data_IF_105281652553
#
_entry.id   IF_105281652553
#
_cell.length_a   1.000
_cell.length_b   1.000
_cell.length_c   1.000
_cell.angle_alpha   90.00
_cell.angle_beta   90.00
_cell.angle_gamma   90.00
#
_symmetry.space_group_name_H-M   'P 1'
#
loop_
_entity.id
_entity.type
_entity.pdbx_description
1 polymer ?
#
# COMPACT_ATOMS: atom_id res chain seq x y z
N UNK A 1 -11.40 20.39 -15.13
CA UNK A 1 -10.18 19.36 -16.07
C UNK A 1 -9.76 20.30 -16.77
N UNK A 2 -8.55 20.91 -16.57
CA UNK A 2 -7.43 22.36 -17.56
C UNK A 2 -6.80 21.69 -18.36
N UNK A 3 -6.61 22.66 -19.18
CA UNK A 3 -5.42 22.65 -20.42
C UNK A 3 -3.80 21.45 -19.88
N UNK A 4 -3.80 21.72 -18.69
CA UNK A 4 -2.73 20.62 -18.47
C UNK A 4 -3.31 19.22 -18.35
N UNK A 5 -4.40 19.03 -18.14
CA UNK A 5 -4.90 17.42 -18.37
C UNK A 5 -4.89 17.20 -19.58
N UNK A 6 -5.34 17.89 -21.29
CA UNK A 6 -4.50 17.05 -21.95
C UNK A 6 -2.90 17.34 -22.94
N UNK A 7 -2.06 18.35 -22.08
CA UNK A 7 -1.10 18.81 -22.60
C UNK A 7 0.08 18.14 -21.68
N UNK A 8 0.10 18.43 -20.78
CA UNK A 8 1.17 17.42 -20.10
C UNK A 8 1.56 15.94 -19.63
N UNK A 9 2.65 15.73 -20.15
CA UNK A 9 2.71 14.31 -19.97
C UNK A 9 3.03 13.63 -18.66
N UNK A 10 2.45 12.57 -18.30
CA UNK A 10 3.20 11.62 -16.97
C UNK A 10 1.92 11.82 -15.65
N UNK A 11 0.70 12.54 -16.32
CA UNK A 11 -0.24 12.22 -15.59
C UNK A 11 -1.36 11.16 -15.03
N UNK A 12 -0.69 9.72 -15.38
CA UNK A 12 -0.99 8.23 -14.99
C UNK A 12 0.25 7.99 -14.43
N UNK A 13 1.21 8.79 -13.87
CA UNK A 13 2.09 8.40 -13.02
C UNK A 13 1.75 8.42 -11.78
N UNK A 14 2.38 6.98 -10.78
CA UNK A 14 1.58 7.38 -9.22
C UNK A 14 3.16 7.49 -8.88
N UNK A 15 4.09 8.72 -7.73
CA UNK A 15 5.30 8.38 -7.83
C UNK A 15 5.32 8.77 -6.09
N UNK A 16 6.64 7.95 -5.80
CA UNK A 16 7.18 8.04 -3.89
C UNK A 16 8.22 8.27 -4.00
N UNK A 17 8.74 9.29 -2.99
CA UNK A 17 9.91 9.15 -2.70
C UNK A 17 10.48 8.77 -1.55
N UNK A 18 12.04 7.69 -0.81
CA UNK A 18 11.53 7.06 -0.38
C UNK A 18 13.13 8.21 0.49
N UNK A 19 12.83 8.14 1.84
CA UNK A 19 13.70 8.75 2.32
C UNK A 19 14.31 8.14 3.47
N UNK A 20 15.00 8.30 3.96
CA UNK A 20 15.89 8.22 5.32
C UNK A 20 16.06 8.32 6.17
N UNK A 21 16.40 8.33 7.16
CA UNK A 21 16.78 8.43 8.74
C UNK A 21 17.59 9.38 8.67
N UNK A 22 18.91 9.39 7.97
CA UNK A 22 19.91 10.75 7.60
C UNK A 22 19.33 12.25 7.57
N UNK A 23 18.53 12.15 6.03
CA UNK A 23 17.41 13.37 5.53
C UNK A 23 17.00 13.56 6.61
N UNK A 24 15.61 12.82 7.10
CA UNK A 24 14.18 13.08 7.63
C UNK A 24 15.41 13.54 8.94
N UNK A 25 16.61 13.31 10.05
CA UNK A 25 17.44 14.54 10.77
C UNK A 25 17.43 15.28 10.39
N UNK A 26 17.91 15.85 9.27
CA UNK A 26 18.40 16.85 9.04
C UNK A 26 17.48 18.26 9.17
N UNK A 27 16.28 17.33 8.53
CA UNK A 27 14.63 18.29 8.40
C UNK A 27 14.49 18.59 10.11
N UNK A 28 14.43 17.53 10.46
CA UNK A 28 14.39 17.89 11.95
C UNK A 28 15.28 19.02 12.63
N UNK A 29 16.21 19.06 12.28
CA UNK A 29 17.24 19.97 12.42
C UNK A 29 17.60 21.10 11.91
N UNK A 30 16.27 21.79 11.21
CA UNK A 30 16.64 22.80 10.17
C UNK A 30 16.37 24.54 11.11
N UNK A 31 15.36 24.22 12.36
CA UNK A 31 15.29 25.07 13.62
C UNK A 31 16.95 25.94 13.78
N UNK A 32 17.65 24.81 13.67
CA UNK A 32 19.38 25.18 14.38
C UNK A 32 20.36 25.30 13.62
N UNK A 33 20.52 24.21 12.03
CA UNK A 33 21.29 24.61 10.87
C UNK A 33 20.12 24.89 9.47
N UNK A 34 19.54 26.07 9.49
CA UNK A 34 18.70 26.23 7.88
C UNK A 34 19.71 25.82 6.52
N UNK A 35 20.57 25.98 6.92
CA UNK A 35 21.57 25.98 5.75
C UNK A 35 22.07 24.21 5.34
N UNK A 36 21.62 23.51 6.07
CA UNK A 36 21.63 21.79 6.02
C UNK A 36 21.41 21.47 4.59
N UNK A 37 22.52 20.19 3.93
CA UNK A 37 22.60 20.13 3.02
C UNK A 37 22.62 18.60 3.11
N UNK A 38 21.85 18.20 1.83
CA UNK A 38 21.88 16.48 1.49
C UNK A 38 22.50 16.35 0.23
N UNK A 39 23.14 14.74 0.45
CA UNK A 39 24.08 14.34 -1.22
C UNK A 39 23.21 13.29 -1.83
N UNK A 40 22.61 13.95 -2.56
CA UNK A 40 22.22 13.17 -3.76
C UNK A 40 23.53 12.22 -4.30
N UNK A 41 23.10 11.09 -4.17
CA UNK A 41 24.00 9.96 -4.56
C UNK A 41 23.48 9.46 -6.38
N UNK A 42 24.23 9.94 -7.51
CA UNK A 42 24.01 9.24 -8.46
C UNK A 42 23.81 7.25 -8.55
N UNK A 43 23.16 6.76 -9.07
CA UNK A 43 23.04 5.36 -9.19
C UNK A 43 24.05 4.75 -9.69
N UNK A 44 24.38 5.06 -11.28
CA UNK A 44 25.33 4.62 -11.98
C UNK A 44 26.83 5.42 -11.58
N UNK A 45 26.37 6.38 -11.90
CA UNK A 45 27.18 7.51 -12.08
C UNK A 45 27.73 8.12 -11.32
N UNK A 46 28.79 8.30 -10.07
CA UNK A 46 29.10 8.74 -9.31
C UNK A 46 29.39 10.40 -9.10
N UNK A 47 29.74 10.44 -10.89
CA UNK A 47 30.08 12.40 -11.17
C UNK A 47 28.94 12.70 -11.04
N UNK A 48 27.72 12.00 -10.95
CA UNK A 48 26.36 12.60 -10.49
C UNK A 48 26.10 13.27 -8.98
N UNK A 49 26.37 12.91 -8.92
CA UNK A 49 26.50 13.17 -7.19
C UNK A 49 26.22 14.82 -7.09
N UNK A 50 25.11 15.50 -6.25
CA UNK A 50 24.55 16.86 -5.86
C UNK A 50 24.18 17.02 -4.84
N UNK A 51 24.95 17.98 -4.34
CA UNK A 51 24.41 18.52 -3.11
C UNK A 51 23.17 19.58 -3.08
N UNK A 52 21.91 19.34 -2.24
CA UNK A 52 21.43 20.10 -2.71
C UNK A 52 20.45 20.47 -1.14
N UNK A 53 19.98 21.56 -1.16
CA UNK A 53 19.69 22.26 0.21
C UNK A 53 18.49 21.27 0.90
N UNK A 54 17.98 20.77 2.32
CA UNK A 54 17.45 19.81 2.87
C UNK A 54 15.92 20.98 2.95
N UNK A 55 16.08 22.27 3.49
CA UNK A 55 14.88 22.67 3.86
C UNK A 55 14.04 22.81 2.41
N UNK A 56 14.56 23.48 1.37
CA UNK A 56 14.17 23.78 0.12
C UNK A 56 13.54 22.33 -0.62
N UNK A 57 14.43 21.02 -0.90
CA UNK A 57 13.66 19.98 -1.09
C UNK A 57 12.02 19.21 -0.31
N UNK A 58 12.57 19.64 0.87
CA UNK A 58 11.68 19.48 2.10
C UNK A 58 10.44 19.81 1.27
N UNK A 59 10.70 21.66 1.35
CA UNK A 59 9.48 22.61 0.94
C UNK A 59 8.85 22.19 -0.18
N UNK A 60 9.50 21.94 -1.85
CA UNK A 60 8.95 21.36 -3.04
C UNK A 60 8.40 20.12 -2.58
N UNK A 61 8.80 19.13 -2.28
CA UNK A 61 8.05 17.74 -1.32
C UNK A 61 6.61 18.25 -0.96
N UNK A 62 6.64 18.62 0.07
CA UNK A 62 5.23 19.22 0.78
C UNK A 62 4.52 19.85 0.12
N UNK A 63 4.93 20.99 -0.83
CA UNK A 63 3.92 22.08 -2.06
C UNK A 63 3.72 20.65 -2.64
N UNK A 64 4.35 19.64 -3.30
CA UNK A 64 3.62 18.87 -4.52
C UNK A 64 2.89 18.02 -3.86
N UNK A 65 2.75 17.71 -2.89
CA UNK A 65 2.22 16.89 -2.12
C UNK A 65 0.51 17.49 -1.69
N UNK A 66 0.78 18.78 -1.40
CA UNK A 66 -0.47 19.66 -0.93
C UNK A 66 -1.39 20.00 -2.36
N UNK A 67 -0.58 20.20 -3.25
CA UNK A 67 -1.38 20.31 -4.53
C UNK A 67 -2.08 19.39 -5.17
N UNK A 68 -1.45 18.55 -5.32
CA UNK A 68 -2.05 17.21 -6.30
C UNK A 68 -2.00 15.82 -5.66
N UNK A 69 -1.44 15.72 -3.99
CA UNK A 69 -1.45 14.27 -3.26
C UNK A 69 -0.02 13.94 -3.91
N UNK A 70 0.65 13.81 -4.55
CA UNK A 70 2.14 13.28 -4.98
C UNK A 70 3.23 14.01 -4.62
N UNK A 71 4.13 13.72 -4.80
CA UNK A 71 4.56 12.32 -4.07
C UNK A 71 4.34 12.01 -3.13
N UNK A 72 3.89 10.12 -2.27
CA UNK A 72 4.22 9.84 -1.50
C UNK A 72 5.05 10.12 -0.77
N UNK A 73 5.49 9.76 0.64
CA UNK A 73 6.72 9.66 1.59
C UNK A 73 6.61 7.95 1.71
N UNK A 74 7.92 7.58 1.63
CA UNK A 74 8.06 6.53 2.48
C UNK A 74 9.56 6.36 3.10
N UNK A 75 8.94 6.12 4.10
CA UNK A 75 10.50 6.31 5.14
C UNK A 75 11.30 4.85 5.35
N UNK A 76 12.30 4.65 4.52
CA UNK A 76 13.24 3.71 3.92
C UNK A 76 13.49 2.76 5.26
N UNK A 77 13.89 3.35 6.35
CA UNK A 77 14.62 2.45 7.38
C UNK A 77 13.46 1.88 7.99
N UNK A 78 12.20 2.47 8.78
CA UNK A 78 10.87 2.04 9.49
C UNK A 78 10.39 0.92 8.73
N UNK A 79 10.38 1.25 7.45
CA UNK A 79 9.79 0.05 5.89
C UNK A 79 10.75 -1.33 6.57
N UNK A 80 11.93 -1.09 6.56
CA UNK A 80 12.85 -2.34 6.31
C UNK A 80 12.90 -2.66 8.42
N UNK A 81 12.67 -1.72 9.16
CA UNK A 81 12.21 -2.33 10.16
C UNK A 81 11.42 -3.52 10.72
N UNK A 82 9.99 -2.97 9.81
CA UNK A 82 8.75 -3.52 9.72
C UNK A 82 8.81 -4.69 8.93
N UNK A 83 10.24 -5.08 7.91
CA UNK A 83 10.21 -5.97 7.26
C UNK A 83 9.57 -7.24 7.36
N UNK A 84 8.56 -7.74 7.02
CA UNK A 84 8.25 -9.37 7.76
C UNK A 84 9.30 -10.85 7.04
N UNK A 85 9.89 -10.55 6.09
CA UNK A 85 10.45 -11.34 5.13
C UNK A 85 11.81 -10.95 4.90
N UNK A 86 13.09 -10.16 5.96
CA UNK A 86 14.17 -9.85 6.01
C UNK A 86 14.90 -10.69 5.30
N UNK A 87 14.74 -12.22 4.97
CA UNK A 87 16.18 -12.82 5.24
C UNK A 87 15.48 -13.42 3.34
N UNK A 88 14.57 -12.42 2.44
CA UNK A 88 14.40 -13.14 1.44
C UNK A 88 13.74 -14.85 0.70
N UNK A 89 14.53 -14.79 -0.35
CA UNK A 89 14.14 -15.96 -0.88
C UNK A 89 15.76 -16.79 -0.67
N UNK A 90 16.72 -16.59 -0.35
CA UNK A 90 18.23 -16.77 -0.51
C UNK A 90 18.33 -17.12 1.44
N UNK A 91 17.89 -16.86 2.06
CA UNK A 91 18.01 -16.90 3.52
C UNK A 91 19.13 -15.48 3.87
N UNK A 92 19.52 -14.72 3.25
CA UNK A 92 20.55 -13.84 3.65
C UNK A 92 19.86 -12.22 4.02
N UNK A 93 19.78 -12.54 5.39
CA UNK A 93 19.50 -10.96 6.51
C UNK A 93 20.22 -9.89 5.82
N UNK A 94 19.29 -8.97 5.49
CA UNK A 94 19.63 -7.74 5.14
C UNK A 94 20.98 -7.32 4.02
N UNK A 95 20.60 -8.30 3.14
CA UNK A 95 21.10 -8.25 1.54
C UNK A 95 20.43 -6.81 1.00
N UNK A 96 20.99 -6.21 -0.17
CA UNK A 96 20.52 -4.73 -0.25
C UNK A 96 19.08 -5.50 -1.40
N UNK A 97 19.06 -6.50 -2.08
CA UNK A 97 18.13 -7.28 -2.82
C UNK A 97 16.89 -7.75 -1.97
N UNK A 98 16.93 -7.75 -0.53
CA UNK A 98 16.42 -8.54 0.27
C UNK A 98 15.36 -7.50 1.10
N UNK A 99 15.81 -5.85 0.81
CA UNK A 99 15.54 -5.29 1.05
C UNK A 99 14.32 -4.54 0.80
N UNK A 100 13.20 -3.79 1.81
CA UNK A 100 12.25 -3.26 0.89
C UNK A 100 12.56 -1.75 0.21
N UNK A 101 12.51 -1.79 -1.25
CA UNK A 101 13.38 -0.87 -1.65
C UNK A 101 12.53 -0.03 -2.94
N UNK A 102 10.89 -0.59 -2.87
CA UNK A 102 9.69 -0.10 -3.18
C UNK A 102 8.02 -0.56 -3.12
N UNK A 103 7.49 0.21 -2.75
CA UNK A 103 5.71 -0.52 -2.89
C UNK A 103 5.19 -0.61 -4.37
N UNK A 104 3.79 -1.06 -4.20
CA UNK A 104 2.85 -0.57 -4.98
C UNK A 104 3.14 0.71 -5.41
N UNK A 105 1.89 1.06 -6.41
CA UNK A 105 1.67 2.58 -6.58
C UNK A 105 0.96 3.33 -5.58
N UNK A 106 0.20 2.64 -4.44
CA UNK A 106 -0.67 3.33 -3.58
C UNK A 106 0.20 2.98 -2.15
N UNK A 107 1.09 2.40 -2.16
CA UNK A 107 1.67 2.25 -1.02
C UNK A 107 1.20 1.28 0.12
N UNK A 108 0.42 0.36 -0.30
CA UNK A 108 -0.61 -0.46 0.95
C UNK A 108 0.28 -2.01 0.83
N UNK A 109 1.35 -2.21 -0.01
CA UNK A 109 1.97 -3.52 0.01
C UNK A 109 3.52 -2.87 -0.53
N UNK A 110 4.11 -3.42 0.93
CA UNK A 110 5.59 -3.49 0.88
C UNK A 110 6.20 -4.90 1.00
N UNK A 111 6.77 -5.22 0.01
CA UNK A 111 7.03 -6.37 0.28
C UNK A 111 8.84 -6.57 -0.56
N UNK A 112 9.14 -8.00 -1.14
CA UNK A 112 10.47 -8.00 -2.23
C UNK A 112 10.19 -7.44 -3.33
N UNK A 113 11.33 -7.05 -3.81
CA UNK A 113 11.31 -6.56 -5.32
C UNK A 113 10.80 -7.61 -6.59
N UNK A 114 10.43 -7.52 -7.13
CA UNK A 114 9.65 -8.66 -8.39
C UNK A 114 9.14 -9.52 -7.54
N UNK A 115 8.17 -9.22 -6.26
CA UNK A 115 6.42 -10.11 -6.13
C UNK A 115 5.27 -8.70 -6.67
N UNK A 116 4.41 -9.54 -6.43
CA UNK A 116 2.70 -9.14 -6.87
C UNK A 116 2.35 -8.96 -6.17
N UNK A 117 1.06 -8.51 -5.89
CA UNK A 117 0.15 -8.95 -5.01
C UNK A 117 -1.63 -8.69 -5.71
N UNK A 118 -2.04 -9.67 -5.77
CA UNK A 118 -3.62 -9.53 -6.59
C UNK A 118 -4.48 -9.01 -5.47
N UNK A 119 -5.52 -8.21 -5.69
CA UNK A 119 -6.30 -7.18 -4.87
C UNK A 119 -7.86 -7.90 -5.60
N UNK A 120 -8.48 -7.59 -4.62
CA UNK A 120 -10.38 -7.99 -4.99
C UNK A 120 -10.84 -7.08 -3.90
N UNK A 121 -12.57 -6.78 -3.86
CA UNK A 121 -13.00 -5.91 -2.99
C UNK A 121 -14.49 -6.43 -2.65
N UNK A 122 -15.22 -7.14 -1.41
CA UNK A 122 -15.61 -6.93 -1.08
C UNK A 122 -17.14 -6.15 -0.87
N UNK A 123 -18.30 -6.03 -1.69
CA UNK A 123 -19.01 -4.99 -1.59
C UNK A 123 -19.94 -5.40 -0.87
N UNK A 124 -19.69 -4.55 0.71
CA UNK A 124 -20.49 -4.43 1.77
C UNK A 124 -21.90 -4.81 1.57
N UNK A 125 -22.35 -3.91 0.90
CA UNK A 125 -23.73 -3.12 0.75
C UNK A 125 -25.03 -4.72 0.54
N UNK A 126 -23.95 -5.32 -0.69
CA UNK A 126 -25.00 -6.53 -0.84
C UNK A 126 -25.24 -7.34 0.26
N UNK A 127 -24.80 -7.29 0.92
CA UNK A 127 -24.88 -8.30 2.30
C UNK A 127 -26.12 -7.32 3.31
N UNK A 128 -26.43 -6.73 3.14
CA UNK A 128 -27.40 -5.56 3.97
C UNK A 128 -29.16 -5.44 3.17
N UNK A 129 -29.73 -5.48 4.23
CA UNK A 129 -31.64 -5.45 3.75
C UNK A 129 -31.98 -4.40 4.39
N UNK A 130 -32.06 -3.02 4.19
CA UNK A 130 -32.72 -1.90 4.25
C UNK A 130 -34.50 -1.92 4.98
N UNK A 131 -34.80 -3.01 4.23
CA UNK A 131 -36.14 -3.29 5.09
C UNK A 131 -35.89 -4.22 6.39
N UNK A 132 -35.28 -4.94 6.59
CA UNK A 132 -35.09 -5.51 7.79
C UNK A 132 -34.02 -4.83 8.80
N UNK A 133 -33.39 -4.17 8.18
CA UNK A 133 -31.91 -3.78 9.19
C UNK A 133 -30.83 -4.76 9.14
N UNK A 134 -31.03 -5.99 8.87
CA UNK A 134 -30.29 -7.64 8.92
C UNK A 134 -28.81 -7.11 7.88
N UNK A 135 -27.94 -7.35 8.31
CA UNK A 135 -26.48 -7.68 7.84
C UNK A 135 -26.45 -9.37 7.86
N UNK A 136 -26.35 -9.84 6.49
CA UNK A 136 -26.35 -11.57 6.18
C UNK A 136 -24.85 -11.38 6.75
N UNK A 137 -24.46 -11.93 7.82
CA UNK A 137 -23.21 -12.80 8.16
C UNK A 137 -23.05 -13.88 7.54
N UNK A 138 -23.48 -14.46 7.35
CA UNK A 138 -23.27 -15.86 6.90
C UNK A 138 -22.74 -16.14 5.48
N UNK A 139 -23.36 -15.16 4.57
CA UNK A 139 -23.68 -15.01 2.93
C UNK A 139 -21.94 -14.29 2.83
N UNK A 140 -21.68 -13.21 4.10
CA UNK A 140 -20.50 -11.95 3.94
C UNK A 140 -19.22 -13.66 3.99
N UNK A 141 -19.44 -14.34 5.30
CA UNK A 141 -18.27 -15.39 5.30
C UNK A 141 -18.38 -16.19 4.05
N UNK A 142 -18.98 -16.59 3.56
CA UNK A 142 -18.90 -17.35 2.74
C UNK A 142 -17.79 -16.57 1.20
N UNK A 143 -18.59 -15.33 1.13
CA UNK A 143 -18.26 -14.66 -0.30
C UNK A 143 -16.93 -14.28 0.28
N UNK A 144 -16.20 -13.86 1.67
CA UNK A 144 -15.23 -13.76 1.89
C UNK A 144 -13.87 -15.71 1.27
N UNK A 145 -14.48 -16.31 1.61
CA UNK A 145 -13.92 -17.68 1.92
C UNK A 145 -13.64 -17.94 0.08
N UNK A 146 -14.70 -17.85 -0.71
CA UNK A 146 -14.60 -17.60 -1.96
C UNK A 146 -13.70 -16.94 -3.19
N UNK A 147 -14.12 -15.34 -2.32
CA UNK A 147 -12.78 -14.36 -2.89
C UNK A 147 -11.34 -14.74 -2.29
N UNK A 148 -11.63 -15.55 -1.24
CA UNK A 148 -9.93 -15.66 -0.82
C UNK A 148 -9.77 -16.78 -2.18
N UNK A 149 -10.23 -17.45 -2.53
CA UNK A 149 -9.84 -19.23 -3.05
C UNK A 149 -9.48 -18.21 -4.56
N UNK A 150 -10.69 -17.32 -5.25
CA UNK A 150 -10.91 -17.29 -6.06
C UNK A 150 -9.04 -15.86 -6.52
N UNK A 151 -8.54 -15.15 -5.44
CA UNK A 151 -7.23 -14.66 -5.85
C UNK A 151 -6.25 -15.55 -5.41
N UNK A 152 -6.14 -16.88 -4.60
CA UNK A 152 -5.41 -17.97 -5.08
C UNK A 152 -5.76 -18.65 -6.66
N UNK A 153 -6.43 -18.68 -6.65
CA UNK A 153 -6.18 -19.43 -7.98
C UNK A 153 -5.82 -18.68 -9.16
N UNK A 154 -6.27 -17.25 -9.39
CA UNK A 154 -5.45 -16.15 -9.97
C UNK A 154 -4.00 -16.37 -9.79
N UNK A 155 -3.36 -16.35 -9.02
CA UNK A 155 -1.72 -16.35 -9.09
C UNK A 155 -1.55 -17.46 -10.04
N UNK A 156 -1.92 -18.96 -10.00
CA UNK A 156 -1.69 -19.76 -10.81
C UNK A 156 -2.08 -19.97 -12.59
N UNK A 157 -3.10 -18.75 -12.87
CA UNK A 157 -3.12 -18.66 -13.65
C UNK A 157 -2.97 -17.23 -14.48
N UNK A 158 -2.36 -16.38 -13.76
CA UNK A 158 -2.17 -14.98 -14.20
C UNK A 158 -1.06 -15.21 -15.24
N UNK A 159 -1.20 -14.07 -15.67
CA UNK A 159 0.18 -13.68 -16.90
C UNK A 159 0.69 -12.55 -16.19
N UNK A 160 2.22 -12.47 -16.18
CA UNK A 160 3.13 -11.82 -15.63
C UNK A 160 4.38 -11.07 -16.75
N UNK A 161 4.60 -9.93 -16.21
CA UNK A 161 5.09 -9.01 -17.31
C UNK A 161 6.72 -10.13 -17.16
N UNK A 162 7.36 -10.31 -16.26
CA UNK A 162 8.56 -10.98 -16.17
C UNK A 162 8.96 -12.53 -15.78
N UNK A 163 9.57 -13.31 -15.80
CA UNK A 163 9.98 -14.73 -15.03
C UNK A 163 10.11 -14.09 -13.60
N UNK A 164 10.67 -13.43 -13.14
CA UNK A 164 11.22 -13.17 -11.79
C UNK A 164 9.93 -12.99 -11.16
N UNK A 165 8.66 -11.87 -11.63
CA UNK A 165 7.48 -11.52 -10.86
C UNK A 165 6.69 -12.95 -10.91
N UNK A 166 6.54 -13.29 -12.26
CA UNK A 166 5.94 -14.94 -12.17
C UNK A 166 6.42 -15.97 -10.98
N UNK A 167 7.51 -16.09 -10.88
CA UNK A 167 8.48 -17.23 -9.80
C UNK A 167 8.18 -16.78 -8.58
N UNK A 168 8.04 -15.51 -8.13
CA UNK A 168 8.38 -14.87 -6.68
C UNK A 168 6.81 -14.72 -6.34
N UNK A 169 5.74 -14.06 -7.27
CA UNK A 169 4.33 -14.25 -6.96
C UNK A 169 3.69 -15.28 -6.36
N UNK A 170 4.37 -16.51 -7.22
CA UNK A 170 3.91 -17.72 -7.29
C UNK A 170 4.12 -18.55 -5.70
N UNK A 171 5.71 -18.04 -5.42
CA UNK A 171 6.11 -18.46 -3.87
C UNK A 171 5.39 -17.72 -3.11
N UNK A 172 5.38 -16.73 -2.86
CA UNK A 172 5.02 -15.65 -1.76
C UNK A 172 3.41 -15.53 -1.51
N UNK A 173 2.82 -15.76 -2.92
CA UNK A 173 1.17 -15.89 -3.12
C UNK A 173 0.88 -14.84 -2.13
N UNK A 174 1.27 -13.36 -2.45
CA UNK A 174 0.70 -12.40 -1.69
C UNK A 174 -0.58 -11.70 -2.33
N UNK A 175 -1.73 -11.66 -1.67
CA UNK A 175 -3.03 -11.19 -2.05
C UNK A 175 -3.50 -10.39 -0.87
N UNK A 176 -4.65 -9.56 -1.39
CA UNK A 176 -5.26 -8.15 -0.45
C UNK A 176 -6.69 -8.37 -1.10
N UNK A 177 -7.31 -8.48 0.37
CA UNK A 177 -8.69 -8.60 0.20
C UNK A 177 -9.51 -7.67 1.00
N UNK A 178 -10.06 -6.36 0.63
CA UNK A 178 -11.05 -5.55 1.16
C UNK A 178 -12.29 -5.50 0.93
N UNK A 179 -12.57 -4.38 1.48
CA UNK A 179 -13.93 -4.07 1.33
C UNK A 179 -14.52 -2.50 0.61
N UNK A 180 -15.99 -2.79 -0.17
CA UNK A 180 -16.37 -1.56 -0.91
C UNK A 180 -17.61 -0.89 -0.31
N UNK A 181 -18.05 0.27 -0.37
CA UNK A 181 -19.44 0.92 0.21
C UNK A 181 -19.45 0.79 1.48
N UNK A 182 -18.74 0.64 2.50
CA UNK A 182 -18.95 1.09 3.77
C UNK A 182 -19.62 2.26 3.80
N UNK A 183 -19.21 3.19 3.56
CA UNK A 183 -19.81 4.78 3.84
C UNK A 183 -21.58 4.32 2.98
N UNK A 184 -21.56 3.69 2.12
CA UNK A 184 -23.07 3.16 2.03
C UNK A 184 -24.07 2.55 2.53
N UNK A 185 -23.10 1.66 3.23
CA UNK A 185 -23.80 0.55 4.36
C UNK A 185 -24.11 1.69 5.16
N UNK A 186 -23.37 2.51 6.11
CA UNK A 186 -23.52 3.22 7.29
C UNK A 186 -24.53 4.54 7.00
N UNK A 187 -24.73 4.57 6.05
CA UNK A 187 -25.57 6.26 5.27
C UNK A 187 -26.79 5.14 5.68
N UNK A 188 -27.40 4.02 5.31
CA UNK A 188 -28.39 3.19 5.11
C UNK A 188 -28.42 2.85 6.68
N UNK A 189 -27.81 2.58 7.28
CA UNK A 189 -28.29 2.46 8.61
C UNK A 189 -28.06 4.05 9.77
N UNK A 190 -28.17 4.92 8.81
CA UNK A 190 -28.01 6.06 9.71
C UNK A 190 -26.82 6.12 10.73
N UNK A 191 -25.96 6.00 10.63
CA UNK A 191 -24.66 6.33 11.28
C UNK A 191 -24.00 7.05 10.42
N UNK A 192 -23.93 8.50 11.29
CA UNK A 192 -22.53 9.52 10.74
C UNK A 192 -21.35 8.79 10.58
N UNK A 193 -20.64 9.14 9.78
CA UNK A 193 -19.00 7.97 9.24
C UNK A 193 -18.11 8.30 9.93
N UNK A 194 -17.94 9.13 10.68
CA UNK A 194 -16.62 9.80 11.79
C UNK A 194 -17.60 9.32 13.32
N UNK A 195 -18.77 8.47 13.37
CA UNK A 195 -19.59 8.28 14.78
C UNK A 195 -18.48 7.46 15.53
N UNK A 196 -18.56 6.66 16.94
CA UNK A 196 -18.17 5.91 17.41
C UNK A 196 -19.09 4.68 17.08
N UNK A 197 -19.94 4.80 16.39
CA UNK A 197 -21.07 3.38 16.45
C UNK A 197 -20.28 3.21 14.64
N UNK A 198 -20.44 4.14 14.24
CA UNK A 198 -19.89 3.40 12.86
C UNK A 198 -18.39 2.92 13.11
N UNK A 199 -17.70 3.49 13.47
CA UNK A 199 -16.02 3.14 13.56
C UNK A 199 -16.26 1.38 14.11
N UNK A 200 -16.71 1.24 15.38
CA UNK A 200 -17.69 0.25 15.98
C UNK A 200 -17.79 -0.74 14.86
N UNK A 201 -18.55 -0.69 14.03
CA UNK A 201 -19.34 -1.68 12.94
C UNK A 201 -18.16 -1.68 12.09
N UNK A 202 -17.85 -0.67 11.67
CA UNK A 202 -16.47 -1.03 10.28
C UNK A 202 -15.40 -1.76 10.99
N UNK A 203 -15.21 -1.63 12.12
CA UNK A 203 -13.98 -3.08 12.30
C UNK A 203 -14.80 -4.02 12.86
N UNK A 204 -15.89 -4.39 13.25
CA UNK A 204 -16.26 -5.76 13.57
C UNK A 204 -16.40 -6.71 12.20
N UNK A 205 -16.79 -5.72 10.84
CA UNK A 205 -17.01 -5.83 9.51
C UNK A 205 -15.58 -6.66 8.89
N UNK A 206 -14.43 -5.87 9.09
CA UNK A 206 -13.05 -5.89 8.91
C UNK A 206 -12.76 -6.94 9.64
N UNK A 207 -12.58 -7.35 10.71
CA UNK A 207 -12.09 -8.30 11.61
C UNK A 207 -12.95 -9.75 11.45
N UNK A 208 -14.06 -9.69 11.24
CA UNK A 208 -14.76 -10.92 10.41
C UNK A 208 -13.95 -11.06 9.19
N UNK A 209 -13.90 -10.07 8.63
CA UNK A 209 -12.92 -10.05 7.00
C UNK A 209 -11.86 -10.87 7.26
N UNK A 210 -10.81 -10.04 7.92
CA UNK A 210 -9.36 -11.09 8.58
C UNK A 210 -9.07 -12.15 8.86
N UNK A 211 -9.92 -12.70 10.36
CA UNK A 211 -10.37 -13.54 10.72
C UNK A 211 -11.19 -14.72 9.67
N UNK A 212 -11.87 -14.33 8.87
CA UNK A 212 -12.44 -15.40 7.60
C UNK A 212 -11.21 -15.82 7.04
N UNK A 213 -10.76 -14.59 6.06
CA UNK A 213 -9.62 -14.67 5.06
C UNK A 213 -8.25 -16.38 5.79
N UNK A 214 -8.03 -15.39 6.81
CA UNK A 214 -6.94 -15.99 7.40
C UNK A 214 -7.23 -17.25 7.78
N UNK A 215 -8.51 -17.54 8.38
CA UNK A 215 -9.17 -19.24 8.52
C UNK A 215 -9.05 -19.99 7.30
N UNK A 216 -9.23 -19.25 6.36
CA UNK A 216 -9.43 -19.91 4.67
C UNK A 216 -7.87 -20.45 4.49
N UNK A 217 -7.22 -19.33 4.14
CA UNK A 217 -5.58 -19.86 3.84
C UNK A 217 -5.47 -21.20 3.86
N UNK A 218 -5.24 -21.66 5.31
CA UNK A 218 -4.65 -22.96 5.75
C UNK A 218 -5.62 -24.01 5.35
N UNK A 219 -6.90 -23.84 4.36
CA UNK A 219 -7.48 -24.61 3.71
C UNK A 219 -7.72 -25.27 2.74
N UNK A 220 -6.63 -24.20 1.88
CA UNK A 220 -6.01 -24.00 1.39
C UNK A 220 -5.07 -24.51 0.84
N UNK A 221 -4.21 -24.75 1.70
CA UNK A 221 -2.82 -25.05 1.60
C UNK A 221 -2.46 -26.65 1.73
#
# INVERSE_FOLDING_TARGET
NGEAYATVSGQNSNNSVRIDNEFMQKVVDLPEDPDATFMLKGRVDRSKDRKVSVSHLWDVFNESAWRCADPAPQFSDTFNEWHTCPAGEDGVVGAPYNRLNSTNPCGEYAFLDDSSCNLASINLYRFFDPRTGVFDLEGYKHAIATVQLALEASIVWGQFPTEDIARKTYRFRATGLGVSNLASLLMCKGLPYDSREARAYAAALVGVLTGYSYATSPIMA
#
